data_IF_331021078257
#
_entry.id   IF_331021078257
#
_cell.length_a   1.000
_cell.length_b   1.000
_cell.length_c   1.000
_cell.angle_alpha   90.00
_cell.angle_beta   90.00
_cell.angle_gamma   90.00
#
_symmetry.space_group_name_H-M   'P 1'
#
loop_
_entity.id
_entity.type
_entity.pdbx_description
1 polymer ?
#
# COMPACT_ATOMS: atom_id res chain seq x y z
N UNK A 1 -37.26 -23.21 -5.21
CA UNK A 1 -36.56 -22.25 -5.42
C UNK A 1 -35.30 -22.91 -6.47
N UNK A 2 -35.64 -22.06 -7.61
CA UNK A 2 -34.97 -22.47 -8.68
C UNK A 2 -32.94 -22.40 -8.82
N UNK A 3 -32.09 -22.54 -9.15
CA UNK A 3 -30.81 -22.30 -8.44
C UNK A 3 -30.87 -20.45 -9.27
N UNK A 4 -30.97 -20.21 -10.33
CA UNK A 4 -31.65 -18.72 -10.84
C UNK A 4 -31.89 -17.71 -9.98
N UNK A 5 -33.18 -17.93 -9.01
CA UNK A 5 -33.84 -16.82 -8.28
C UNK A 5 -33.08 -17.64 -6.97
N UNK A 6 -32.13 -18.44 -6.24
CA UNK A 6 -31.21 -18.50 -5.48
C UNK A 6 -29.71 -17.69 -6.21
N UNK A 7 -28.92 -17.59 -6.78
CA UNK A 7 -27.98 -16.79 -7.26
C UNK A 7 -28.39 -15.48 -7.72
N UNK A 8 -29.51 -14.71 -7.92
CA UNK A 8 -30.26 -13.70 -8.07
C UNK A 8 -30.81 -13.07 -6.45
N UNK A 9 -31.09 -14.05 -5.93
CA UNK A 9 -31.15 -13.60 -4.32
C UNK A 9 -29.74 -12.75 -3.49
N UNK A 10 -28.58 -13.72 -4.07
CA UNK A 10 -27.38 -13.21 -3.07
C UNK A 10 -26.77 -12.28 -3.61
N UNK A 11 -26.32 -12.14 -5.05
CA UNK A 11 -25.80 -11.69 -6.11
C UNK A 11 -26.36 -9.94 -5.80
N UNK A 12 -27.44 -9.69 -6.06
CA UNK A 12 -27.58 -8.37 -5.72
C UNK A 12 -27.32 -7.71 -4.14
N UNK A 13 -27.76 -8.30 -2.99
CA UNK A 13 -27.33 -8.06 -1.77
C UNK A 13 -26.10 -7.78 -2.12
N UNK A 14 -25.34 -8.63 -2.00
CA UNK A 14 -23.92 -8.69 -1.96
C UNK A 14 -22.75 -7.04 -2.97
N UNK A 15 -23.49 -7.58 -4.20
CA UNK A 15 -23.04 -6.00 -5.09
C UNK A 15 -23.58 -4.67 -4.32
N UNK A 16 -25.00 -4.87 -3.79
CA UNK A 16 -25.25 -3.52 -2.82
C UNK A 16 -24.34 -3.44 -1.77
N UNK A 17 -24.59 -4.27 -1.14
CA UNK A 17 -23.30 -3.92 0.31
C UNK A 17 -21.77 -3.53 0.13
N UNK A 18 -21.53 -4.49 -0.90
CA UNK A 18 -20.07 -4.03 -1.36
C UNK A 18 -19.67 -2.83 -1.84
N UNK A 19 -20.40 -2.23 -2.88
CA UNK A 19 -20.60 -0.77 -3.64
C UNK A 19 -20.92 0.13 -2.19
N UNK A 20 -21.50 -0.06 -1.30
CA UNK A 20 -22.05 1.08 -0.06
C UNK A 20 -20.49 1.06 0.74
N UNK A 21 -19.86 -0.34 1.14
CA UNK A 21 -18.93 -0.52 1.73
C UNK A 21 -18.23 0.10 1.55
N UNK A 22 -17.88 0.27 -0.09
CA UNK A 22 -16.59 0.74 -0.42
C UNK A 22 -16.40 1.83 -0.67
N UNK A 23 -17.65 2.19 -0.93
CA UNK A 23 -17.91 3.99 -1.19
C UNK A 23 -17.64 5.02 0.11
N UNK A 24 -18.43 4.15 1.02
CA UNK A 24 -18.86 4.76 2.73
C UNK A 24 -16.80 4.65 3.16
N UNK A 25 -16.60 3.71 2.97
CA UNK A 25 -14.80 3.19 3.54
C UNK A 25 -13.60 4.16 2.75
N UNK A 26 -14.02 4.52 1.10
CA UNK A 26 -13.29 5.52 0.68
C UNK A 26 -13.27 6.79 1.16
N UNK A 27 -14.82 7.01 1.32
CA UNK A 27 -15.62 8.37 1.97
C UNK A 27 -14.42 8.77 3.66
N UNK A 28 -14.77 7.81 4.56
CA UNK A 28 -13.95 7.72 6.02
C UNK A 28 -12.65 7.86 5.54
N UNK A 29 -12.02 6.79 4.92
CA UNK A 29 -10.70 7.02 4.60
C UNK A 29 -9.48 8.68 4.17
N UNK A 30 -10.12 8.93 3.70
CA UNK A 30 -10.20 10.18 2.51
C UNK A 30 -10.21 11.27 3.61
N UNK A 31 -11.51 10.99 5.00
CA UNK A 31 -11.26 11.99 5.89
C UNK A 31 -10.57 12.44 6.70
N UNK A 32 -10.62 10.79 7.10
CA UNK A 32 -9.92 10.98 8.29
C UNK A 32 -8.09 10.16 8.14
N UNK A 33 -7.99 9.60 7.24
CA UNK A 33 -6.22 9.14 6.67
C UNK A 33 -5.81 10.42 5.96
N UNK A 34 -6.56 10.74 4.57
CA UNK A 34 -5.62 11.83 3.64
C UNK A 34 -6.12 12.96 4.16
N UNK A 35 -7.11 13.50 4.82
CA UNK A 35 -7.15 15.10 5.13
C UNK A 35 -6.81 15.14 6.12
N UNK A 36 -7.27 14.53 7.25
CA UNK A 36 -6.55 15.08 8.46
C UNK A 36 -5.11 14.37 9.37
N UNK A 37 -4.83 13.64 8.71
CA UNK A 37 -3.35 13.16 8.72
C UNK A 37 -2.83 12.79 9.96
N UNK A 38 -3.91 12.21 10.46
CA UNK A 38 -4.05 11.35 12.15
C UNK A 38 -2.70 10.69 12.29
N UNK A 39 -2.30 11.12 13.44
CA UNK A 39 -0.74 9.99 14.20
C UNK A 39 -1.19 8.78 14.51
N UNK A 40 -1.23 8.10 13.18
CA UNK A 40 -1.94 6.23 13.01
C UNK A 40 -0.23 6.14 12.58
N UNK A 41 -0.13 4.63 12.75
CA UNK A 41 0.72 3.89 11.98
C UNK A 41 -0.09 3.01 10.91
N UNK A 42 1.23 3.53 9.96
CA UNK A 42 1.16 3.40 8.14
C UNK A 42 0.42 1.52 8.01
N UNK A 43 0.98 1.02 8.63
CA UNK A 43 0.17 -0.73 8.80
C UNK A 43 -1.40 -0.53 9.24
N UNK A 44 -1.66 -0.17 10.66
CA UNK A 44 -3.13 0.35 10.98
C UNK A 44 -4.06 1.12 9.94
N UNK A 45 -3.43 2.07 9.06
CA UNK A 45 -4.47 3.06 8.56
C UNK A 45 -4.69 2.30 7.46
N UNK A 46 -3.24 1.45 6.63
CA UNK A 46 -3.49 0.92 5.61
C UNK A 46 -4.44 -0.65 5.69
N UNK A 47 -3.98 -0.85 6.89
CA UNK A 47 -4.89 -2.71 6.64
C UNK A 47 -5.69 -2.76 8.05
N UNK A 48 -5.44 -2.17 8.64
CA UNK A 48 -5.99 -2.11 10.59
C UNK A 48 -7.39 -1.62 10.14
N UNK A 49 -7.68 -0.51 9.90
CA UNK A 49 -8.30 0.23 9.49
C UNK A 49 -9.79 -0.17 8.69
N UNK A 50 -9.39 -0.29 7.25
CA UNK A 50 -9.81 -1.34 6.36
C UNK A 50 -10.51 -2.60 7.14
N UNK A 51 -9.78 -3.18 7.88
CA UNK A 51 -10.31 -4.24 8.65
C UNK A 51 -11.18 -4.13 9.34
N UNK A 52 -11.20 -3.25 10.51
CA UNK A 52 -12.08 -3.00 11.68
C UNK A 52 -13.94 -2.22 10.59
N UNK A 53 -13.12 -1.48 10.04
CA UNK A 53 -14.55 -0.52 9.46
C UNK A 53 -15.71 -1.92 8.80
N UNK A 54 -15.35 -3.23 7.67
CA UNK A 54 -15.71 -3.94 7.52
C UNK A 54 -16.67 -4.73 8.83
N UNK A 55 -15.67 -4.99 9.58
CA UNK A 55 -16.78 -5.77 10.73
C UNK A 55 -18.30 -5.54 10.61
N UNK A 56 -19.16 -4.16 10.47
CA UNK A 56 -20.53 -3.87 10.95
C UNK A 56 -20.95 -4.41 9.66
N UNK A 57 -20.48 -4.31 7.98
CA UNK A 57 -21.12 -5.08 6.84
C UNK A 57 -20.76 -6.39 6.78
N UNK A 58 -19.90 -6.81 7.51
CA UNK A 58 -19.72 -8.85 7.74
C UNK A 58 -21.28 -9.05 8.20
N UNK A 59 -21.61 -8.64 9.69
CA UNK A 59 -22.24 -8.77 10.43
C UNK A 59 -23.94 -8.46 10.04
N UNK A 60 -23.91 -7.60 8.79
CA UNK A 60 -25.38 -7.68 8.26
C UNK A 60 -25.68 -9.03 7.05
N UNK A 61 -24.29 -9.25 6.08
CA UNK A 61 -23.98 -9.96 5.62
C UNK A 61 -24.32 -11.55 5.99
N UNK A 62 -24.49 -11.88 7.49
CA UNK A 62 -23.91 -13.23 8.00
C UNK A 62 -25.43 -13.15 8.55
N UNK A 63 -26.27 -12.02 9.37
CA UNK A 63 -27.30 -12.26 9.40
C UNK A 63 -28.38 -12.20 8.57
N UNK A 64 -28.36 -11.76 6.81
CA UNK A 64 -28.84 -12.00 5.96
C UNK A 64 -29.20 -13.18 5.29
N UNK A 65 -27.52 -14.08 5.37
CA UNK A 65 -27.43 -15.11 5.07
C UNK A 65 -28.11 -16.47 5.75
N UNK A 66 -27.47 -15.67 7.38
CA UNK A 66 -28.37 -16.95 8.23
C UNK A 66 -30.29 -16.74 7.53
N UNK A 67 -30.25 -16.17 7.34
CA UNK A 67 -32.13 -16.01 7.30
C UNK A 67 -32.67 -16.61 6.12
N UNK A 68 -31.89 -16.78 5.16
CA UNK A 68 -31.74 -16.86 3.96
C UNK A 68 -31.30 -18.38 3.63
N UNK A 69 -30.19 -19.05 3.93
CA UNK A 69 -29.56 -19.86 3.96
C UNK A 69 -29.45 -21.13 5.15
N UNK A 70 -30.17 -22.50 4.59
CA UNK A 70 -29.31 -23.01 5.49
C UNK A 70 -27.89 -23.46 6.04
N UNK A 71 -27.40 -23.02 6.56
CA UNK A 71 -25.66 -22.91 6.77
C UNK A 71 -26.08 -24.06 7.85
N UNK A 72 -24.65 -25.10 7.71
CA UNK A 72 -24.68 -25.95 8.64
C UNK A 72 -24.55 -24.85 10.09
N UNK A 73 -24.81 -25.29 11.14
CA UNK A 73 -24.72 -24.78 12.37
C UNK A 73 -22.90 -24.99 12.72
N UNK A 74 -22.83 -26.10 12.36
CA UNK A 74 -20.90 -26.47 12.03
C UNK A 74 -20.33 -25.51 11.27
N UNK A 75 -19.30 -24.71 11.61
CA UNK A 75 -18.87 -24.22 10.40
C UNK A 75 -19.36 -22.49 9.99
N UNK A 76 -20.24 -21.89 10.42
CA UNK A 76 -20.89 -20.73 10.22
C UNK A 76 -19.56 -19.48 10.59
N UNK A 77 -19.39 -19.69 11.67
CA UNK A 77 -17.65 -19.07 11.95
C UNK A 77 -16.67 -18.84 11.01
N UNK A 78 -16.18 -19.88 10.87
CA UNK A 78 -14.82 -20.29 9.64
C UNK A 78 -15.25 -19.94 8.52
N UNK A 79 -16.99 -19.82 8.09
CA UNK A 79 -17.66 -19.24 6.88
C UNK A 79 -17.19 -17.40 6.93
N UNK A 80 -17.26 -17.00 8.18
CA UNK A 80 -17.85 -15.72 8.10
C UNK A 80 -16.38 -15.25 8.10
N UNK A 81 -15.17 -15.48 8.94
CA UNK A 81 -13.67 -15.35 8.81
C UNK A 81 -13.10 -15.24 7.31
N UNK A 82 -13.42 -16.28 6.68
CA UNK A 82 -13.17 -16.26 5.22
C UNK A 82 -13.72 -15.46 4.36
N UNK A 83 -15.01 -15.35 4.69
CA UNK A 83 -15.60 -14.35 3.76
C UNK A 83 -15.17 -12.87 4.26
N UNK A 84 -14.97 -12.49 5.25
CA UNK A 84 -13.49 -11.30 6.23
C UNK A 84 -12.55 -11.33 5.27
N UNK A 85 -12.15 -11.57 5.54
CA UNK A 85 -10.56 -11.70 4.87
C UNK A 85 -10.37 -11.85 3.58
N UNK A 86 -11.65 -12.24 2.35
CA UNK A 86 -11.63 -12.08 1.30
C UNK A 86 -12.07 -10.89 0.59
N UNK A 87 -13.25 -10.05 1.65
CA UNK A 87 -13.60 -8.95 1.68
C UNK A 87 -12.78 -7.64 1.66
N UNK A 88 -11.61 -7.93 2.97
CA UNK A 88 -10.39 -7.00 3.15
C UNK A 88 -9.23 -6.77 1.53
N UNK A 89 -9.48 -7.43 0.72
CA UNK A 89 -8.06 -7.33 -0.23
C UNK A 89 -8.88 -6.37 -1.38
N UNK A 90 -10.51 -6.52 -1.72
CA UNK A 90 -10.60 -5.25 -2.35
C UNK A 90 -10.49 -3.80 -2.01
N UNK A 91 -10.79 -3.68 -0.62
CA UNK A 91 -10.63 -2.42 0.12
C UNK A 91 -9.43 -2.10 0.40
N UNK A 92 -8.22 -2.71 0.39
CA UNK A 92 -6.88 -2.34 0.50
C UNK A 92 -6.30 -1.85 -1.03
N UNK A 93 -6.90 -2.88 -1.91
CA UNK A 93 -6.45 -2.23 -3.63
C UNK A 93 -6.45 -1.28 -3.92
N UNK A 94 -7.88 -0.39 -3.53
CA UNK A 94 -8.84 0.62 -3.96
C UNK A 94 -7.99 1.48 -3.14
N UNK A 95 -7.42 1.84 -1.82
CA UNK A 95 -6.89 2.72 -1.14
C UNK A 95 -5.78 3.33 -1.86
N UNK A 96 -5.21 3.20 -2.36
CA UNK A 96 -3.83 3.95 -3.30
C UNK A 96 -4.70 4.42 -4.36
N UNK A 97 -5.57 3.93 -4.94
CA UNK A 97 -6.24 4.56 -5.93
C UNK A 97 -7.12 6.40 -5.85
N UNK A 98 -7.70 5.66 -4.70
CA UNK A 98 -8.29 6.83 -3.84
C UNK A 98 -7.52 7.89 -3.57
N UNK A 99 -6.28 7.55 -2.87
CA UNK A 99 -5.26 8.72 -2.52
C UNK A 99 -4.79 9.22 -4.16
N UNK A 100 -4.55 8.64 -5.00
CA UNK A 100 -3.44 9.22 -6.43
C UNK A 100 -5.29 10.06 -7.32
N UNK A 101 -6.46 9.93 -6.65
CA UNK A 101 -7.43 10.61 -7.72
C UNK A 101 -7.71 11.64 -6.88
N UNK A 102 -7.66 11.57 -5.55
CA UNK A 102 -8.28 12.60 -4.86
C UNK A 102 -7.10 13.81 -4.67
N UNK A 103 -5.65 13.38 -4.65
CA UNK A 103 -4.59 14.50 -4.84
C UNK A 103 -3.92 14.58 -5.97
N UNK A 104 -4.54 15.92 -7.24
CA UNK A 104 -4.05 16.19 -8.34
C UNK A 104 -1.96 15.91 -8.41
N UNK A 105 -1.58 15.89 -9.17
CA UNK A 105 -0.44 16.26 -9.44
C UNK A 105 -0.07 18.03 -9.68
N UNK A 106 0.52 18.43 -8.87
CA UNK A 106 0.86 19.67 -8.72
C UNK A 106 2.22 19.98 -9.48
N UNK A 107 2.41 20.27 -10.34
CA UNK A 107 3.67 20.89 -11.03
C UNK A 107 4.49 22.07 -10.30
N UNK A 108 5.29 21.91 -9.85
CA UNK A 108 6.31 22.69 -9.11
C UNK A 108 7.56 23.74 -10.36
N UNK A 109 7.44 24.94 -10.18
CA UNK A 109 9.05 25.39 -10.96
C UNK A 109 10.41 24.44 -10.85
N UNK A 110 10.80 24.75 -9.43
CA UNK A 110 11.49 24.17 -8.63
C UNK A 110 11.06 23.60 -7.15
N UNK A 111 12.27 22.89 -6.77
CA UNK A 111 12.17 22.07 -5.24
C UNK A 111 11.50 22.76 -4.21
N UNK A 112 11.67 24.17 -4.16
CA UNK A 112 11.91 25.48 -2.86
C UNK A 112 10.49 25.16 -3.11
N UNK A 113 9.39 25.56 -4.18
CA UNK A 113 7.92 25.98 -4.19
C UNK A 113 7.41 24.51 -3.58
N UNK A 114 7.77 23.20 -3.24
CA UNK A 114 7.16 22.49 -2.65
C UNK A 114 6.71 22.87 -1.14
N UNK A 115 7.48 23.70 0.03
CA UNK A 115 7.03 24.14 1.01
C UNK A 115 5.95 25.11 1.02
N UNK A 116 5.38 25.55 -0.23
CA UNK A 116 4.35 26.50 -0.11
C UNK A 116 2.99 26.03 -0.80
N UNK A 117 2.91 24.47 -1.44
CA UNK A 117 1.81 24.01 -2.27
C UNK A 117 1.27 22.64 -1.27
N UNK A 118 1.80 22.57 -0.53
CA UNK A 118 1.76 21.33 1.17
C UNK A 118 0.58 20.36 0.15
N UNK A 119 0.81 19.96 -0.55
CA UNK A 119 0.12 18.40 -1.61
C UNK A 119 1.17 17.74 -1.73
N UNK A 120 0.64 16.23 -1.96
CA UNK A 120 1.11 14.73 -1.92
C UNK A 120 1.84 14.20 -3.02
N UNK A 121 1.37 15.24 -4.19
CA UNK A 121 2.32 14.63 -5.79
C UNK A 121 2.77 15.94 -6.30
N UNK A 122 3.90 15.82 -6.34
CA UNK A 122 4.86 16.85 -7.56
C UNK A 122 5.43 16.50 -8.62
N UNK A 123 5.35 17.45 -9.51
CA UNK A 123 6.28 16.95 -11.16
C UNK A 123 6.84 18.35 -10.82
N UNK A 124 8.24 18.09 -10.45
CA UNK A 124 9.58 19.09 -10.23
C UNK A 124 9.78 19.33 -11.62
N UNK A 125 9.94 20.94 -12.44
CA UNK A 125 10.66 20.92 -13.70
C UNK A 125 12.14 21.05 -13.98
N UNK A 126 12.61 21.74 -12.90
CA UNK A 126 13.69 21.97 -12.81
C UNK A 126 14.74 21.53 -11.28
N UNK A 127 15.26 20.31 -11.39
CA UNK A 127 15.97 19.73 -10.75
C UNK A 127 16.35 18.65 -10.94
N UNK A 128 17.71 18.59 -10.01
CA UNK A 128 18.70 17.13 -9.99
C UNK A 128 18.96 16.53 -8.76
N UNK A 129 18.79 14.88 -8.95
CA UNK A 129 19.39 14.57 -7.79
C UNK A 129 21.04 14.32 -7.58
N UNK A 130 21.56 14.63 -6.67
CA UNK A 130 23.24 14.84 -6.37
C UNK A 130 23.02 13.29 -5.92
N UNK A 131 23.48 12.10 -6.75
CA UNK A 131 23.67 10.88 -6.84
C UNK A 131 25.30 10.95 -6.19
N UNK A 132 26.21 11.86 -6.47
CA UNK A 132 27.72 11.98 -5.84
C UNK A 132 27.87 11.78 -3.70
N UNK A 133 26.72 12.18 -2.91
CA UNK A 133 26.42 11.96 -2.17
C UNK A 133 25.43 11.24 -1.63
N UNK A 134 25.50 9.73 -1.62
CA UNK A 134 24.14 9.32 -1.09
C UNK A 134 24.43 8.45 0.13
N UNK A 135 23.52 8.49 1.12
CA UNK A 135 23.66 8.49 2.23
C UNK A 135 22.93 6.97 2.85
N UNK A 136 23.40 5.51 3.44
CA UNK A 136 23.02 4.59 3.13
C UNK A 136 22.48 4.52 4.27
N UNK A 137 21.79 3.70 4.86
CA UNK A 137 20.91 2.78 5.56
C UNK A 137 21.24 1.52 5.50
N UNK A 138 21.36 0.68 6.55
CA UNK A 138 20.95 -1.02 6.42
C UNK A 138 20.66 -1.68 7.60
N UNK A 139 19.54 -2.24 7.72
CA UNK A 139 19.17 -3.27 8.96
C UNK A 139 18.93 -4.79 8.40
N UNK A 140 19.50 -5.29 9.39
CA UNK A 140 19.40 -6.68 9.15
C UNK A 140 18.38 -7.08 10.67
N UNK A 141 17.46 -8.13 10.04
CA UNK A 141 15.70 -8.15 11.28
C UNK A 141 15.92 -9.44 11.16
N UNK A 142 16.26 -10.27 12.18
CA UNK A 142 15.67 -11.49 12.54
C UNK A 142 14.08 -11.37 12.77
N UNK A 143 13.30 -12.14 11.69
CA UNK A 143 11.75 -11.77 11.88
C UNK A 143 11.19 -13.28 12.07
N UNK A 144 10.21 -13.18 13.15
CA UNK A 144 9.93 -14.78 13.48
C UNK A 144 8.42 -14.42 12.85
N UNK A 145 8.16 -16.23 11.98
CA UNK A 145 6.82 -16.22 11.21
C UNK A 145 5.94 -17.20 12.61
N UNK A 146 4.71 -16.27 12.54
CA UNK A 146 3.53 -17.25 13.30
C UNK A 146 3.69 -18.61 13.63
N UNK A 147 4.13 -18.97 12.88
CA UNK A 147 4.63 -20.82 13.37
C UNK A 147 6.04 -21.31 13.35
N UNK A 148 7.24 -20.29 13.73
CA UNK A 148 8.43 -20.69 14.03
C UNK A 148 9.60 -20.81 13.11
N UNK A 149 9.09 -20.64 11.90
CA UNK A 149 10.17 -20.09 11.02
C UNK A 149 10.58 -18.95 10.92
N UNK A 150 12.22 -18.91 11.71
CA UNK A 150 12.52 -17.57 11.74
C UNK A 150 12.90 -17.18 10.47
N UNK A 151 12.96 -15.68 9.39
CA UNK A 151 13.57 -15.67 8.08
C UNK A 151 13.82 -14.16 8.71
N UNK A 152 14.90 -13.69 8.30
CA UNK A 152 15.87 -12.59 8.22
C UNK A 152 15.34 -11.79 7.10
N UNK A 153 15.10 -10.38 7.79
CA UNK A 153 14.68 -9.16 6.90
C UNK A 153 16.14 -8.64 6.48
N UNK A 154 16.67 -8.28 5.36
CA UNK A 154 17.56 -7.41 4.45
C UNK A 154 16.81 -5.73 4.05
N UNK A 155 16.82 -5.06 4.77
CA UNK A 155 15.96 -3.76 4.49
C UNK A 155 17.76 -2.66 4.23
N UNK A 156 17.98 -2.16 2.84
CA UNK A 156 18.64 -1.36 2.19
C UNK A 156 17.60 0.33 2.14
N UNK A 157 18.08 1.36 2.81
CA UNK A 157 17.35 2.54 2.42
C UNK A 157 18.62 3.28 2.31
N UNK A 158 18.45 4.28 0.44
CA UNK A 158 19.13 4.76 0.62
C UNK A 158 18.77 6.33 -0.04
N UNK A 159 19.24 7.27 0.55
CA UNK A 159 18.69 9.02 0.71
C UNK A 159 19.95 10.18 -0.35
N UNK A 160 19.70 10.93 -0.95
CA UNK A 160 20.23 11.03 -2.10
C UNK A 160 19.75 13.02 -1.78
N UNK A 161 20.17 13.63 -1.99
CA UNK A 161 19.70 15.37 -2.07
C UNK A 161 19.18 15.38 -3.23
N UNK A 162 17.58 16.25 -3.04
CA UNK A 162 17.05 17.17 -4.46
C UNK A 162 17.59 18.54 -4.81
N UNK A 163 18.01 18.85 -5.85
CA UNK A 163 18.90 20.14 -5.91
C UNK A 163 18.24 20.58 -6.77
N UNK A 164 17.95 21.69 -7.20
CA UNK A 164 18.40 22.87 -8.35
C UNK A 164 19.19 22.80 -8.87
N UNK A 165 19.12 22.92 -10.35
CA UNK A 165 20.20 22.53 -11.22
C UNK A 165 21.05 24.27 -10.68
N UNK A 166 20.94 25.07 -10.69
CA UNK A 166 21.65 26.21 -10.25
C UNK A 166 21.43 27.01 -9.11
N UNK A 167 20.85 26.01 -8.26
CA UNK A 167 21.19 26.71 -6.81
C UNK A 167 22.62 26.78 -6.13
N UNK A 168 23.32 28.11 -5.59
CA UNK A 168 24.45 27.86 -5.12
C UNK A 168 24.41 27.86 -3.69
N UNK A 169 23.11 27.08 -2.93
CA UNK A 169 22.84 27.09 -1.05
C UNK A 169 23.64 25.33 -0.78
N UNK A 170 24.26 25.32 0.11
CA UNK A 170 25.04 24.41 1.01
C UNK A 170 23.99 23.33 1.91
N UNK A 171 23.24 24.33 2.20
CA UNK A 171 21.77 23.28 3.39
C UNK A 171 20.85 23.13 2.32
N UNK A 172 20.51 22.09 2.56
CA UNK A 172 19.53 21.18 1.90
C UNK A 172 18.02 20.53 3.07
N UNK A 173 17.09 20.66 2.38
CA UNK A 173 15.81 20.66 2.87
C UNK A 173 15.22 19.18 1.84
N UNK A 174 15.43 18.85 1.03
CA UNK A 174 14.92 17.99 0.33
C UNK A 174 15.80 16.82 -0.03
N UNK A 175 14.86 15.42 -0.10
CA UNK A 175 15.52 14.18 0.05
C UNK A 175 14.79 13.44 -0.85
N UNK A 176 15.46 12.41 -1.70
CA UNK A 176 15.05 11.89 -2.62
C UNK A 176 15.23 10.23 -1.71
N UNK A 177 14.36 9.54 -1.69
CA UNK A 177 14.65 8.64 -0.54
C UNK A 177 14.08 6.96 -1.04
N UNK A 178 14.44 6.29 -1.10
CA UNK A 178 13.86 4.27 -1.11
C UNK A 178 14.51 3.84 -0.83
N UNK A 179 13.49 2.85 -0.53
CA UNK A 179 13.58 1.42 0.28
C UNK A 179 13.49 0.09 -0.05
N UNK A 180 14.79 -0.57 -0.29
CA UNK A 180 15.04 -2.28 -0.59
C UNK A 180 14.56 -2.97 0.05
N UNK A 181 13.73 -3.86 -0.02
CA UNK A 181 13.57 -5.16 1.23
C UNK A 181 14.17 -6.65 0.44
N UNK A 182 14.58 -7.42 1.06
CA UNK A 182 14.57 -8.73 0.72
C UNK A 182 14.75 -9.64 2.03
N UNK A 183 13.79 -11.26 2.11
CA UNK A 183 13.86 -11.79 3.10
C UNK A 183 14.68 -13.11 2.29
N UNK A 184 15.31 -13.41 3.80
CA UNK A 184 16.12 -15.06 3.79
C UNK A 184 15.95 -15.97 4.46
N UNK A 185 15.49 -17.17 4.84
CA UNK A 185 15.71 -17.83 5.48
C UNK A 185 16.82 -18.55 5.72
N UNK A 186 17.99 -17.99 5.32
CA UNK A 186 19.41 -17.94 6.04
C UNK A 186 19.93 -17.37 7.11
N UNK A 187 19.88 -17.41 8.30
CA UNK A 187 20.56 -16.92 9.39
C UNK A 187 22.03 -16.16 9.06
N UNK A 188 22.59 -17.00 8.69
CA UNK A 188 24.18 -17.09 8.08
C UNK A 188 24.36 -16.54 6.54
N UNK A 189 23.90 -15.29 6.63
CA UNK A 189 24.08 -14.62 5.43
C UNK A 189 25.48 -14.33 5.05
N UNK A 190 26.17 -15.01 4.48
CA UNK A 190 27.94 -14.52 3.83
C UNK A 190 27.91 -13.13 3.39
N UNK A 191 28.82 -12.52 4.56
CA UNK A 191 29.14 -11.34 4.01
C UNK A 191 28.88 -10.62 2.83
N UNK A 192 29.43 -11.53 1.66
CA UNK A 192 29.42 -11.09 0.11
C UNK A 192 28.78 -10.97 -0.31
N UNK A 193 27.14 -12.05 0.16
CA UNK A 193 25.73 -11.87 -0.62
C UNK A 193 25.37 -10.72 0.14
N UNK A 194 25.61 -9.79 1.43
CA UNK A 194 24.56 -8.99 1.76
C UNK A 194 25.82 -7.76 0.84
N UNK A 195 26.46 -8.05 1.02
CA UNK A 195 27.70 -6.61 -0.17
C UNK A 195 26.99 -6.32 -1.42
N UNK A 196 26.60 -7.44 -1.99
CA UNK A 196 26.71 -7.93 -3.73
C UNK A 196 25.14 -6.89 -3.04
N UNK A 197 24.06 -7.75 -2.77
CA UNK A 197 22.55 -7.07 -2.15
C UNK A 197 23.27 -5.59 -2.15
N UNK A 198 23.67 -4.80 -1.48
CA UNK A 198 23.90 -3.40 -1.17
C UNK A 198 24.04 -2.96 -2.53
N UNK A 199 25.14 -3.42 -3.46
CA UNK A 199 25.89 -2.59 -4.42
C UNK A 199 23.89 -2.61 -5.22
N UNK A 200 23.77 -3.95 -5.73
CA UNK A 200 22.49 -4.20 -6.80
C UNK A 200 21.84 -3.14 -6.00
N UNK A 201 21.28 -2.93 -4.89
CA UNK A 201 20.43 -1.80 -4.99
C UNK A 201 20.38 -0.38 -5.23
N UNK A 202 22.22 -0.09 -4.64
CA UNK A 202 22.67 1.31 -5.11
C UNK A 202 22.64 1.62 -6.42
N UNK A 203 23.43 0.65 -7.19
CA UNK A 203 22.79 0.67 -8.74
C UNK A 203 21.95 1.10 -9.46
N UNK A 204 20.65 0.08 -9.11
CA UNK A 204 18.80 0.36 -8.91
C UNK A 204 18.35 1.28 -8.46
N UNK A 205 19.19 1.85 -7.71
CA UNK A 205 18.63 3.34 -6.70
C UNK A 205 19.40 4.44 -7.78
N UNK A 206 20.75 4.36 -8.43
CA UNK A 206 21.23 5.87 -9.07
C UNK A 206 20.25 5.50 -10.48
N UNK A 207 20.26 3.87 -11.31
CA UNK A 207 19.36 3.92 -12.70
C UNK A 207 18.17 4.84 -12.30
N UNK A 208 17.01 4.01 -11.22
CA UNK A 208 15.92 4.68 -10.80
C UNK A 208 16.07 6.22 -10.25
N UNK A 209 16.67 7.01 -10.08
CA UNK A 209 16.74 8.92 -9.70
C UNK A 209 16.90 9.33 -10.34
N UNK A 210 17.64 8.33 -11.37
CA UNK A 210 17.68 9.82 -13.09
C UNK A 210 16.88 10.88 -13.35
N UNK A 211 16.94 11.57 -13.35
CA UNK A 211 15.85 12.88 -13.54
C UNK A 211 15.26 12.53 -14.21
N UNK A 212 15.79 11.84 -15.62
CA UNK A 212 14.91 11.49 -17.11
C UNK A 212 13.27 10.73 -16.91
N UNK A 213 14.35 9.77 -16.14
CA UNK A 213 13.16 8.58 -15.90
C UNK A 213 11.97 9.01 -14.89
N UNK A 214 12.00 10.53 -14.00
CA UNK A 214 11.30 10.60 -13.29
C UNK A 214 9.80 11.28 -14.04
N UNK A 215 8.79 10.67 -13.12
CA UNK A 215 7.43 10.84 -13.72
C UNK A 215 7.35 12.39 -12.90
N UNK A 216 6.78 11.85 -11.72
CA UNK A 216 6.78 12.60 -10.47
C UNK A 216 6.97 11.94 -9.11
N UNK A 217 6.95 12.88 -8.23
CA UNK A 217 7.28 12.64 -6.72
C UNK A 217 6.10 12.73 -5.65
N UNK A 218 6.30 11.49 -4.67
CA UNK A 218 5.46 11.27 -3.64
C UNK A 218 5.98 11.90 -2.61
N UNK A 219 5.25 12.74 -1.85
CA UNK A 219 5.68 13.14 -0.39
C UNK A 219 5.27 12.40 0.83
N UNK A 220 6.82 11.82 1.36
CA UNK A 220 6.51 11.25 2.44
C UNK A 220 5.76 11.90 3.52
N UNK A 221 4.41 11.92 4.35
CA UNK A 221 3.82 12.93 5.25
C UNK A 221 5.44 12.95 6.39
N UNK A 222 5.35 13.77 7.56
CA UNK A 222 6.82 13.64 8.46
C UNK A 222 6.57 12.93 9.21
N UNK A 223 5.02 11.80 9.45
CA UNK A 223 4.80 11.29 10.49
C UNK A 223 5.68 9.84 10.47
N UNK A 224 5.63 9.66 8.97
CA UNK A 224 5.74 8.65 7.95
C UNK A 224 7.79 8.71 7.83
N UNK A 225 7.83 9.38 8.24
CA UNK A 225 9.54 9.34 8.24
C UNK A 225 10.18 8.91 9.12
N UNK A 226 10.48 7.58 8.68
CA UNK A 226 11.00 6.53 9.99
C UNK A 226 12.12 6.82 10.26
N UNK A 227 13.48 6.32 11.11
CA UNK A 227 14.45 5.92 11.92
C UNK A 227 15.37 6.08 10.97
N UNK A 228 15.13 4.73 9.71
CA UNK A 228 16.22 4.31 9.30
C UNK A 228 16.17 5.35 8.08
N UNK A 229 14.85 6.32 7.36
CA UNK A 229 15.11 7.18 6.70
C UNK A 229 15.95 8.79 7.18
N UNK A 230 15.96 8.70 8.44
CA UNK A 230 16.41 9.78 8.73
C UNK A 230 18.25 9.24 9.04
N UNK A 231 18.10 8.29 9.47
CA UNK A 231 19.89 7.93 9.28
C UNK A 231 20.07 7.38 8.20
N UNK A 232 19.85 7.41 7.05
CA UNK A 232 20.23 7.83 5.71
C UNK A 232 20.79 8.84 4.73
N UNK A 233 19.41 9.99 5.50
CA UNK A 233 19.82 11.30 5.19
C UNK A 233 20.74 11.71 5.99
N UNK A 234 20.51 11.42 7.30
CA UNK A 234 22.07 12.11 8.32
C UNK A 234 23.95 11.77 8.07
N UNK A 235 23.63 10.57 7.03
CA UNK A 235 24.47 9.92 6.83
C UNK A 235 25.34 10.55 5.48
N UNK A 236 24.41 11.22 4.48
CA UNK A 236 24.94 11.83 3.25
C UNK A 236 25.06 13.33 3.90
N UNK A 237 25.16 13.76 4.84
CA UNK A 237 25.96 14.87 5.06
C UNK A 237 25.35 16.41 4.40
N UNK A 238 25.79 17.34 4.93
CA UNK A 238 24.79 18.76 4.85
C UNK A 238 23.39 19.24 5.00
N UNK A 239 22.49 18.70 5.82
CA UNK A 239 21.48 18.69 7.36
C UNK A 239 21.09 20.59 7.27
N UNK A 240 20.03 21.18 6.85
CA UNK A 240 19.94 22.44 7.08
C UNK A 240 18.92 22.30 8.33
N UNK A 241 18.98 23.13 9.38
CA UNK A 241 17.94 23.14 10.51
C UNK A 241 16.72 23.49 10.63
N UNK A 242 15.95 23.00 8.93
CA UNK A 242 14.21 23.44 8.51
C UNK A 242 14.38 21.79 8.56
N UNK A 243 12.97 21.56 8.78
CA UNK A 243 11.95 20.25 8.61
C UNK A 243 12.68 19.84 7.23
N UNK A 244 12.84 18.02 7.73
CA UNK A 244 12.84 17.53 6.50
C UNK A 244 12.03 17.21 4.92
N UNK A 245 11.98 17.21 3.97
CA UNK A 245 11.37 16.71 2.89
C UNK A 245 11.73 15.31 2.49
N UNK A 246 11.31 14.59 2.43
CA UNK A 246 11.20 13.27 1.84
C UNK A 246 9.82 13.10 0.87
N UNK A 247 11.13 13.11 -0.88
CA UNK A 247 10.40 12.62 -1.99
C UNK A 247 10.52 10.91 -1.97
N UNK A 248 9.63 10.45 -2.50
CA UNK A 248 9.92 8.69 -3.28
C UNK A 248 9.67 9.21 -4.52
N UNK A 249 10.03 9.01 -5.51
CA UNK A 249 10.53 9.57 -7.25
C UNK A 249 9.73 7.98 -7.69
N UNK A 250 9.18 8.42 -8.42
CA UNK A 250 7.75 7.29 -9.94
C UNK A 250 8.43 7.39 -10.96
N UNK A 251 8.48 6.51 -11.75
CA UNK A 251 8.84 6.27 -13.11
C UNK A 251 7.57 6.02 -14.12
N UNK A 252 6.71 5.87 -13.55
CA UNK A 252 5.42 5.38 -13.82
C UNK A 252 4.33 6.68 -13.93
N UNK A 253 3.97 6.41 -15.18
CA UNK A 253 2.56 7.69 -15.38
C UNK A 253 1.63 7.46 -14.06
N UNK A 254 1.07 8.55 -13.15
CA UNK A 254 0.07 7.96 -12.33
C UNK A 254 -1.45 6.78 -13.20
N UNK A 255 -1.29 7.51 -14.38
CA UNK A 255 -2.63 6.43 -15.14
C UNK A 255 -1.87 5.41 -15.69
N UNK A 256 -0.92 5.19 -15.32
CA UNK A 256 -0.17 3.52 -15.39
C UNK A 256 -0.25 2.99 -14.50
N UNK A 257 0.01 3.29 -13.20
CA UNK A 257 -0.33 2.73 -12.17
C UNK A 257 -1.38 2.80 -11.41
N UNK A 258 -2.15 3.51 -11.96
CA UNK A 258 -3.79 3.15 -11.38
C UNK A 258 -4.65 2.37 -12.39
N UNK A 259 -3.95 1.81 -13.31
CA UNK A 259 -4.62 0.70 -14.59
C UNK A 259 -3.96 -0.64 -13.89
N UNK A 260 -2.85 -0.88 -13.04
CA UNK A 260 -2.27 -2.02 -12.34
C UNK A 260 -2.92 -2.10 -11.13
N UNK A 261 -3.32 -0.88 -10.38
CA UNK A 261 -4.30 -0.90 -9.14
C UNK A 261 -5.75 -1.00 -9.34
N UNK A 262 -6.40 -0.65 -10.53
CA UNK A 262 -7.79 -1.03 -10.93
C UNK A 262 -7.48 -2.13 -10.96
N UNK A 263 -6.57 -3.10 -12.07
CA UNK A 263 -6.84 -4.51 -12.44
C UNK A 263 -6.45 -5.13 -11.17
N UNK A 264 -5.63 -5.11 -10.04
CA UNK A 264 -5.48 -6.01 -8.71
C UNK A 264 -7.21 -5.92 -8.27
N UNK A 265 -8.02 -4.70 -8.13
CA UNK A 265 -8.82 -4.32 -7.25
C UNK A 265 -10.36 -5.55 -8.34
N UNK A 266 -10.38 -5.30 -9.70
CA UNK A 266 -11.26 -5.82 -10.20
C UNK A 266 -10.78 -7.62 -10.35
N UNK A 267 -9.27 -8.04 -9.84
CA UNK A 267 -8.90 -9.55 -9.83
C UNK A 267 -9.39 -9.74 -8.25
N UNK A 268 -9.83 -8.67 -7.09
CA UNK A 268 -9.65 -9.09 -6.17
C UNK A 268 -11.44 -9.08 -5.71
N UNK A 269 -11.93 -8.20 -6.47
CA UNK A 269 -13.56 -8.34 -6.49
C UNK A 269 -14.21 -9.61 -7.31
N UNK A 270 -13.60 -10.10 -8.45
CA UNK A 270 -14.01 -11.42 -8.90
C UNK A 270 -13.22 -12.28 -8.02
N UNK A 271 -11.98 -12.28 -7.34
CA UNK A 271 -12.11 -13.77 -6.59
C UNK A 271 -13.38 -13.86 -5.59
N UNK A 272 -13.44 -12.69 -4.72
CA UNK A 272 -14.65 -12.69 -3.40
C UNK A 272 -15.82 -13.10 -3.98
N UNK A 273 -15.94 -12.58 -5.04
CA UNK A 273 -17.30 -12.89 -6.19
C UNK A 273 -17.30 -14.40 -6.52
N UNK A 274 -16.17 -14.85 -6.78
CA UNK A 274 -16.18 -16.67 -7.01
C UNK A 274 -16.09 -17.30 -5.74
N UNK A 275 -15.48 -16.68 -4.49
CA UNK A 275 -15.72 -17.29 -3.52
C UNK A 275 -17.00 -17.58 -2.69
N UNK A 276 -18.06 -16.54 -3.28
CA UNK A 276 -19.47 -16.67 -2.86
C UNK A 276 -20.28 -17.45 -3.74
N UNK A 277 -19.77 -17.72 -4.70
CA UNK A 277 -20.46 -18.46 -5.77
C UNK A 277 -20.01 -19.95 -5.18
N UNK A 278 -18.90 -20.22 -5.23
CA UNK A 278 -18.04 -21.46 -4.49
C UNK A 278 -19.51 -22.13 -3.04
N UNK A 279 -19.35 -21.05 -2.10
CA UNK A 279 -19.66 -21.82 -0.88
C UNK A 279 -21.48 -21.65 -1.42
N UNK A 280 -21.98 -20.87 -1.65
CA UNK A 280 -23.73 -20.97 -2.59
C UNK A 280 -23.47 -21.96 -2.72
N UNK A 281 -22.59 -22.97 -3.98
CA UNK A 281 -23.11 -23.88 -4.32
C UNK A 281 -22.92 -25.26 -3.50
N UNK A 282 -21.68 -25.12 -2.38
CA UNK A 282 -21.75 -26.27 -1.85
C UNK A 282 -22.77 -26.03 -0.12
N UNK A 283 -23.19 -25.23 0.06
CA UNK A 283 -24.58 -25.25 0.63
C UNK A 283 -25.90 -25.54 0.12
N UNK A 284 -25.99 -26.15 -0.84
CA UNK A 284 -26.88 -26.96 -1.51
C UNK A 284 -26.87 -28.51 -1.01
N UNK A 285 -28.26 -28.81 -0.50
CA UNK A 285 -28.39 -29.72 -0.19
C UNK A 285 -28.45 -30.95 -1.39
N UNK A 286 -27.47 -32.67 -1.36
CA UNK A 286 -28.22 -32.74 -2.26
C UNK A 286 -28.92 -33.05 -2.47
N UNK A 287 -29.47 -33.40 -3.71
CA UNK A 287 -31.24 -33.76 -4.65
C UNK A 287 -30.95 -35.05 -3.83
N UNK A 288 -31.67 -35.51 -3.37
CA UNK A 288 -32.28 -36.91 -2.57
C UNK A 288 -32.06 -37.49 -3.72
N UNK A 289 -31.52 -38.62 -4.12
CA UNK A 289 -31.87 -39.64 -5.40
C UNK A 289 -33.00 -40.01 -5.00
N UNK A 290 -34.21 -40.00 -5.86
CA UNK A 290 -35.34 -41.12 -6.03
C UNK A 290 -35.11 -42.30 -6.17
N UNK A 291 -34.92 -43.19 -5.13
CA UNK A 291 -34.95 -44.63 -5.05
C UNK A 291 -36.82 -45.08 -5.43
#
# INVERSE_FOLDING_TARGET
>A
MTSKERLSKIFLPFIIITAISLISFSIIYYRYVVAQEPDIDRGFANLGLPALYLIPFQIVLLVWFAKNFRAPKRGLLSFFFLIYSFSIFPVITVLPIIRKISMPIVSVKNVYSIEDTNVHFYKILDFYIDTTKIGETYTFTAESRRHGKEYYAMNVGFAALIKQKNANGSKYTYWCYEQYNKNTDSRNVAPDFLEVYKQQCRVDYIRYTKTENIKYFEKIPERWINGTTLEAINDSSNRSNKPIIVLIPHNETIGKENLKQTFYFIAALLAQIGFWLLVTFKSLPKTPQKT
#
